data_IF_085622731640
#
_entry.id   IF_085622731640
#
_cell.length_a   1.000
_cell.length_b   1.000
_cell.length_c   1.000
_cell.angle_alpha   90.00
_cell.angle_beta   90.00
_cell.angle_gamma   90.00
#
_symmetry.space_group_name_H-M   'P 1'
#
loop_
_entity.id
_entity.type
_entity.pdbx_description
1 polymer ?
#
# COMPACT_ATOMS: atom_id res chain seq x y z
N UNK A 1 2.84 -21.53 13.08
CA UNK A 1 3.26 -20.83 11.99
C UNK A 1 4.64 -19.95 12.56
N UNK A 2 5.57 -20.45 12.13
CA UNK A 2 7.06 -19.85 12.58
C UNK A 2 7.37 -18.54 11.92
N UNK A 3 7.61 -17.77 13.11
CA UNK A 3 8.01 -16.77 12.82
C UNK A 3 9.26 -16.46 12.03
N UNK A 4 9.76 -17.10 12.35
CA UNK A 4 11.72 -17.07 11.51
C UNK A 4 11.68 -17.59 10.16
N UNK A 5 10.50 -18.39 10.12
CA UNK A 5 10.22 -19.22 8.41
C UNK A 5 9.86 -17.34 7.72
N UNK A 6 9.02 -16.92 8.37
CA UNK A 6 9.01 -15.43 7.30
C UNK A 6 9.77 -15.05 7.59
N UNK A 7 10.51 -14.26 8.37
CA UNK A 7 11.79 -13.75 8.23
C UNK A 7 12.49 -14.13 7.46
N UNK A 8 13.30 -15.26 6.80
CA UNK A 8 13.84 -15.98 6.12
C UNK A 8 13.20 -15.64 4.65
N UNK A 9 12.06 -15.86 4.34
CA UNK A 9 11.37 -15.25 3.03
C UNK A 9 11.00 -14.16 3.08
N UNK A 10 11.13 -13.13 4.06
CA UNK A 10 11.87 -12.19 4.02
C UNK A 10 12.97 -11.47 3.42
N UNK A 11 14.04 -12.04 4.24
CA UNK A 11 15.83 -11.83 4.04
C UNK A 11 15.88 -12.32 2.37
N UNK A 12 15.27 -13.55 1.93
CA UNK A 12 15.57 -14.26 0.76
C UNK A 12 15.22 -13.44 -0.51
N UNK A 13 13.76 -12.55 -0.54
CA UNK A 13 13.33 -11.64 -0.94
C UNK A 13 14.38 -9.97 -0.90
N UNK A 14 14.80 -10.10 -0.02
CA UNK A 14 16.09 -8.90 0.01
C UNK A 14 17.72 -8.89 -0.35
N UNK A 15 17.28 -10.16 -0.24
CA UNK A 15 19.12 -10.61 -1.26
C UNK A 15 18.75 -10.86 -2.72
N UNK A 16 17.61 -11.25 -3.12
CA UNK A 16 17.11 -10.92 -4.66
C UNK A 16 17.26 -9.51 -5.30
N UNK A 17 16.91 -8.69 -4.49
CA UNK A 17 17.00 -7.48 -4.86
C UNK A 17 18.09 -6.60 -4.82
N UNK A 18 18.76 -7.12 -3.80
CA UNK A 18 20.46 -6.34 -3.63
C UNK A 18 20.89 -7.00 -4.75
N UNK A 19 20.88 -8.11 -5.07
CA UNK A 19 21.68 -8.72 -6.17
C UNK A 19 21.54 -8.34 -7.45
N UNK A 20 20.51 -7.09 -7.56
CA UNK A 20 19.81 -6.05 -8.81
C UNK A 20 20.52 -5.25 -8.81
N UNK A 21 21.42 -4.79 -7.74
CA UNK A 21 21.81 -3.11 -7.22
C UNK A 21 23.12 -3.23 -7.64
N UNK A 22 23.48 -1.91 -8.31
CA UNK A 22 24.87 -1.76 -7.84
C UNK A 22 25.48 -1.45 -6.81
N UNK A 23 26.61 -0.81 -6.65
CA UNK A 23 27.43 -0.44 -5.02
C UNK A 23 26.72 0.74 -4.55
N UNK A 24 26.45 1.53 -5.63
CA UNK A 24 25.55 2.93 -5.52
C UNK A 24 23.98 2.64 -5.01
N UNK A 25 23.69 1.09 -4.85
CA UNK A 25 22.01 1.14 -5.11
C UNK A 25 21.31 1.80 -5.90
N UNK A 26 22.08 1.64 -6.90
CA UNK A 26 21.44 1.78 -8.63
C UNK A 26 20.91 0.09 -9.21
N UNK A 27 19.47 0.01 -9.92
CA UNK A 27 19.16 -1.07 -10.86
C UNK A 27 20.08 -1.15 -11.65
N UNK A 28 20.99 -2.53 -12.16
CA UNK A 28 21.78 -2.98 -13.00
C UNK A 28 21.15 -3.33 -14.36
N UNK A 29 19.74 -3.31 -14.25
CA UNK A 29 18.59 -3.76 -15.47
C UNK A 29 18.05 -2.44 -16.06
N UNK A 30 18.22 -1.96 -17.29
CA UNK A 30 17.89 -0.64 -17.51
C UNK A 30 16.37 -0.21 -17.39
N UNK A 31 15.49 -1.31 -17.80
CA UNK A 31 13.85 -1.49 -17.80
C UNK A 31 13.65 -1.33 -16.26
N UNK A 32 14.43 -1.95 -15.45
CA UNK A 32 14.37 -1.75 -13.82
C UNK A 32 14.55 0.12 -13.59
N UNK A 33 15.48 0.05 -13.40
CA UNK A 33 16.52 1.48 -13.86
C UNK A 33 15.83 2.99 -13.78
N UNK A 34 14.99 2.58 -15.17
CA UNK A 34 14.21 4.10 -15.67
C UNK A 34 12.74 4.00 -14.82
N UNK A 35 12.29 3.29 -14.29
CA UNK A 35 10.39 3.08 -14.12
C UNK A 35 10.76 3.58 -12.16
N UNK A 36 9.94 4.68 -11.91
CA UNK A 36 9.83 4.84 -10.33
C UNK A 36 9.36 3.46 -9.29
N UNK A 37 8.29 2.76 -10.37
CA UNK A 37 7.85 1.66 -9.85
C UNK A 37 8.36 0.36 -9.57
N UNK A 38 9.76 0.61 -9.93
CA UNK A 38 10.66 -0.46 -8.98
C UNK A 38 11.21 -0.16 -7.59
N UNK A 39 11.46 1.19 -7.92
CA UNK A 39 12.18 1.76 -6.35
C UNK A 39 11.40 1.98 -5.28
N UNK A 40 10.12 3.22 -5.49
CA UNK A 40 9.45 3.43 -4.06
C UNK A 40 9.30 2.74 -2.81
N UNK A 41 9.16 1.16 -2.79
CA UNK A 41 9.26 0.19 -2.04
C UNK A 41 10.78 0.11 -1.36
N UNK A 42 11.81 0.23 -1.92
CA UNK A 42 13.12 -0.32 -1.85
C UNK A 42 13.70 0.45 -0.37
N UNK A 43 13.60 1.63 -0.08
CA UNK A 43 13.94 2.69 1.15
C UNK A 43 13.11 1.93 2.14
N UNK A 44 12.27 2.00 2.43
CA UNK A 44 11.43 1.00 3.07
C UNK A 44 11.84 -0.26 3.96
N UNK A 45 11.85 -0.88 2.45
CA UNK A 45 12.01 -2.42 2.73
C UNK A 45 13.14 -2.45 3.37
N UNK A 46 14.74 -1.83 2.73
CA UNK A 46 15.65 -1.71 3.27
C UNK A 46 15.98 -1.20 4.89
N UNK A 47 15.38 -0.30 4.77
CA UNK A 47 15.30 0.42 6.40
C UNK A 47 14.86 -1.16 7.52
N UNK A 48 14.01 -1.37 7.17
CA UNK A 48 13.24 -2.20 7.69
C UNK A 48 13.99 -3.64 8.34
N UNK A 49 14.70 -3.91 7.38
CA UNK A 49 16.25 -5.52 7.34
C UNK A 49 17.14 -5.25 7.76
N UNK A 50 17.55 -3.52 8.61
CA UNK A 50 18.96 -2.79 8.54
C UNK A 50 19.80 -2.78 7.62
N UNK A 51 19.47 -2.68 6.37
CA UNK A 51 20.23 -2.19 5.39
C UNK A 51 19.95 -0.54 5.04
N UNK A 52 20.19 0.38 6.28
CA UNK A 52 20.02 1.48 6.59
C UNK A 52 21.13 2.67 5.42
N UNK A 53 22.23 2.25 4.80
CA UNK A 53 23.19 2.43 4.29
C UNK A 53 22.60 2.53 2.87
N UNK A 54 22.20 1.13 2.43
CA UNK A 54 21.74 1.22 0.90
C UNK A 54 19.98 1.74 0.84
N UNK A 55 19.08 2.06 1.75
CA UNK A 55 18.07 2.76 1.94
C UNK A 55 18.38 4.09 1.23
N UNK A 56 19.65 4.79 2.04
CA UNK A 56 19.84 6.11 1.74
C UNK A 56 20.47 6.68 0.45
N UNK A 57 21.11 5.26 0.07
CA UNK A 57 21.59 5.07 -1.25
C UNK A 57 20.86 4.99 -2.53
N UNK A 58 19.19 4.23 -2.38
CA UNK A 58 18.35 4.35 -2.64
C UNK A 58 17.26 5.81 -2.70
N UNK A 59 17.75 6.54 -1.75
CA UNK A 59 16.40 7.47 -1.99
C UNK A 59 17.02 8.85 -2.16
N UNK A 60 19.08 8.93 -2.28
CA UNK A 60 19.94 9.69 -3.21
C UNK A 60 18.75 9.53 -5.01
N UNK A 61 19.54 8.07 -5.16
CA UNK A 61 18.94 7.72 -6.33
C UNK A 61 17.41 8.15 -7.08
N UNK A 62 16.07 8.05 -6.44
CA UNK A 62 15.07 8.13 -6.20
C UNK A 62 15.20 10.12 -6.44
N UNK A 63 15.72 10.55 -5.52
CA UNK A 63 15.63 12.06 -5.46
C UNK A 63 16.12 12.51 -6.75
N UNK A 64 17.13 11.99 -6.65
CA UNK A 64 18.37 12.76 -8.49
C UNK A 64 17.54 12.18 -9.88
N UNK A 65 16.74 11.27 -10.26
CA UNK A 65 15.92 10.79 -11.25
C UNK A 65 14.76 11.36 -11.41
N UNK A 66 13.61 11.07 -10.27
CA UNK A 66 12.45 11.09 -10.37
C UNK A 66 11.87 12.46 -9.56
N UNK A 67 12.42 12.85 -8.87
CA UNK A 67 11.81 13.83 -8.01
C UNK A 67 11.91 15.45 -8.87
N UNK A 68 10.62 15.78 -8.86
CA UNK A 68 10.25 16.91 -9.86
C UNK A 68 10.13 18.39 -8.79
N UNK A 69 10.17 19.76 -9.15
CA UNK A 69 10.58 20.54 -8.71
C UNK A 69 9.37 20.50 -7.53
N UNK A 70 8.04 20.05 -7.73
CA UNK A 70 6.63 20.36 -6.51
C UNK A 70 6.80 19.54 -5.84
N UNK A 71 7.46 18.67 -5.38
CA UNK A 71 7.89 17.23 -4.75
C UNK A 71 7.65 15.73 -5.23
N UNK A 72 6.64 15.89 -6.53
CA UNK A 72 5.94 14.59 -6.60
C UNK A 72 7.80 13.99 -7.42
N UNK A 73 7.14 12.47 -7.57
CA UNK A 73 8.16 12.01 -8.24
C UNK A 73 7.53 10.89 -9.57
N UNK A 74 8.15 11.32 -10.75
CA UNK A 74 7.75 10.69 -12.12
C UNK A 74 8.97 10.18 -12.87
N UNK A 75 8.58 9.33 -13.92
CA UNK A 75 9.32 8.73 -14.19
C UNK A 75 10.19 8.95 -15.64
N UNK A 76 9.73 9.91 -16.29
CA UNK A 76 10.21 10.85 -17.48
C UNK A 76 8.79 12.03 -17.47
N UNK A 77 9.58 12.96 -18.05
CA UNK A 77 8.55 13.69 -19.02
C UNK A 77 8.36 13.46 -20.55
N UNK A 78 6.67 13.01 -21.04
CA UNK A 78 6.21 12.86 -22.27
C UNK A 78 7.03 14.44 -23.00
N UNK A 79 7.30 13.88 -24.62
CA UNK A 79 7.92 15.35 -25.39
C UNK A 79 6.60 16.09 -25.12
N UNK A 80 5.45 16.12 -24.85
CA UNK A 80 4.39 16.67 -25.26
C UNK A 80 4.49 17.96 -23.68
N UNK A 81 5.05 17.49 -22.78
CA UNK A 81 4.73 17.76 -21.59
C UNK A 81 4.44 17.49 -20.27
N UNK A 82 3.07 16.22 -20.64
CA UNK A 82 3.25 15.90 -19.21
C UNK A 82 3.88 14.74 -18.46
N UNK A 83 3.63 14.59 -17.42
CA UNK A 83 4.63 13.86 -16.62
C UNK A 83 3.87 12.44 -16.69
N UNK A 84 5.00 11.26 -16.64
CA UNK A 84 5.15 10.40 -17.01
C UNK A 84 5.25 9.42 -15.40
N UNK A 85 4.21 8.69 -14.88
CA UNK A 85 4.35 8.31 -13.79
C UNK A 85 5.15 6.98 -13.94
N UNK A 86 4.55 5.84 -14.16
CA UNK A 86 5.27 4.36 -14.18
C UNK A 86 4.37 3.56 -15.21
N UNK A 87 5.29 2.79 -15.90
CA UNK A 87 4.73 1.79 -16.60
C UNK A 87 3.72 0.98 -16.03
N UNK A 88 3.61 1.02 -14.90
CA UNK A 88 2.51 -0.05 -13.78
C UNK A 88 1.15 1.03 -14.34
N UNK A 89 0.00 0.19 -15.18
CA UNK A 89 -1.28 1.34 -14.89
C UNK A 89 -1.73 1.53 -14.23
N UNK A 90 -1.91 0.55 -12.81
CA UNK A 90 -2.39 0.54 -11.35
C UNK A 90 -1.86 1.52 -10.53
N UNK A 91 -0.05 1.57 -10.83
CA UNK A 91 -0.02 2.43 -9.44
C UNK A 91 0.52 3.81 -10.42
N UNK A 92 -0.24 3.61 -12.06
CA UNK A 92 -0.49 5.26 -12.29
C UNK A 92 -1.41 5.42 -12.29
N UNK A 93 -2.76 4.92 -12.02
CA UNK A 93 -3.63 5.31 -11.86
C UNK A 93 -4.37 6.01 -9.86
N UNK A 94 -3.17 5.07 -9.15
CA UNK A 94 -3.04 5.80 -7.86
C UNK A 94 -1.85 6.58 -7.88
N UNK A 95 -1.99 7.99 -8.13
CA UNK A 95 -0.78 8.73 -8.55
C UNK A 95 -0.31 9.03 -7.55
N UNK A 96 -0.35 9.43 -6.13
CA UNK A 96 0.12 9.43 -5.31
C UNK A 96 0.76 8.57 -4.41
N UNK A 97 0.61 7.38 -4.27
CA UNK A 97 0.42 5.88 -3.63
C UNK A 97 2.25 5.81 -3.78
N UNK A 98 2.91 5.87 -4.51
CA UNK A 98 4.63 5.74 -4.28
C UNK A 98 5.01 6.80 -4.17
N UNK A 99 4.43 8.29 -3.65
CA UNK A 99 4.90 9.35 -3.19
C UNK A 99 4.96 9.37 -1.86
N UNK A 100 3.98 8.23 -1.03
CA UNK A 100 3.89 8.49 0.06
C UNK A 100 4.44 7.09 0.53
N UNK A 101 4.99 6.29 -0.29
CA UNK A 101 5.82 5.19 0.57
C UNK A 101 7.16 5.99 0.57
N UNK A 102 7.59 7.22 -0.59
CA UNK A 102 9.08 7.46 0.03
C UNK A 102 9.03 8.79 1.04
N UNK A 103 7.84 9.35 0.47
CA UNK A 103 7.87 10.46 2.03
C UNK A 103 8.06 9.46 3.73
N UNK A 104 7.58 8.33 3.48
CA UNK A 104 7.18 7.52 5.06
C UNK A 104 8.97 7.25 5.43
N UNK A 105 9.27 6.39 4.17
CA UNK A 105 10.52 5.98 4.51
C UNK A 105 11.93 7.12 4.58
N UNK A 106 11.51 8.39 3.63
CA UNK A 106 12.35 9.32 4.20
C UNK A 106 12.59 9.52 5.60
N UNK A 107 11.25 9.98 5.75
CA UNK A 107 10.66 10.02 7.23
C UNK A 107 11.62 9.95 8.09
N UNK A 108 11.56 8.04 8.14
CA UNK A 108 11.76 7.35 8.74
C UNK A 108 13.11 7.68 8.88
N UNK A 109 13.89 7.45 8.21
CA UNK A 109 15.45 7.65 7.93
C UNK A 109 15.87 8.52 8.14
N UNK A 110 15.14 9.98 8.63
CA UNK A 110 16.02 11.33 8.47
C UNK A 110 16.45 12.65 7.25
N UNK A 111 15.64 12.02 6.19
CA UNK A 111 15.83 12.48 4.42
C UNK A 111 14.69 13.58 4.66
N UNK A 112 15.08 14.31 5.71
CA UNK A 112 13.76 15.40 5.27
C UNK A 112 13.90 16.80 3.82
N UNK A 113 15.02 16.53 3.27
CA UNK A 113 15.41 16.94 1.93
C UNK A 113 14.10 16.38 0.81
N UNK A 114 13.87 15.50 1.50
CA UNK A 114 13.13 14.11 0.18
C UNK A 114 11.53 14.05 1.03
N UNK A 115 11.44 13.99 2.66
CA UNK A 115 10.24 14.06 3.22
C UNK A 115 9.39 14.96 3.24
N UNK A 116 10.07 16.21 3.67
CA UNK A 116 9.04 17.36 3.50
C UNK A 116 8.38 17.60 2.33
N UNK A 117 9.13 17.79 0.99
CA UNK A 117 8.54 18.08 -0.41
C UNK A 117 7.30 16.86 -1.01
N UNK A 118 7.68 16.13 -1.06
CA UNK A 118 7.11 15.01 -0.83
C UNK A 118 5.53 14.62 -0.30
N UNK A 119 5.65 15.05 0.63
CA UNK A 119 4.48 14.63 2.07
C UNK A 119 3.92 16.19 1.44
N UNK A 120 4.42 17.63 1.47
CA UNK A 120 3.89 18.75 0.55
C UNK A 120 2.98 18.01 -0.80
N UNK A 121 3.63 17.54 -1.33
CA UNK A 121 2.99 17.42 -2.54
C UNK A 121 1.43 16.05 -2.61
N UNK A 122 2.03 15.02 -1.41
CA UNK A 122 0.77 14.13 -1.11
C UNK A 122 -0.37 14.66 -0.35
N UNK A 123 -0.09 15.86 0.20
CA UNK A 123 -1.38 16.71 0.42
C UNK A 123 -2.41 17.28 -0.12
N UNK A 124 -1.64 17.72 -1.32
CA UNK A 124 -2.40 18.26 -2.55
C UNK A 124 -4.06 17.14 -3.21
N UNK A 125 -3.27 16.06 -2.45
CA UNK A 125 -4.54 15.07 -3.18
C UNK A 125 -5.83 15.16 -2.00
N UNK A 126 -5.64 15.74 -0.86
CA UNK A 126 -6.27 15.93 0.02
C UNK A 126 -7.69 16.62 -0.57
N UNK A 127 -9.08 16.45 -0.33
CA UNK A 127 -10.06 17.04 -0.92
C UNK A 127 -10.61 17.16 0.64
N UNK A 128 -10.53 18.92 0.79
CA UNK A 128 -10.97 19.44 2.23
C UNK A 128 -12.61 19.56 2.22
N UNK A 129 -13.09 19.40 0.96
CA UNK A 129 -15.26 19.66 1.02
C UNK A 129 -15.41 18.43 0.93
N UNK A 130 -14.81 17.34 0.79
CA UNK A 130 -15.42 15.92 1.43
C UNK A 130 -14.26 15.12 2.15
N UNK A 131 -13.53 15.51 2.87
CA UNK A 131 -12.58 15.22 3.67
C UNK A 131 -11.74 13.80 3.40
N UNK A 132 -11.49 13.64 2.42
CA UNK A 132 -11.17 12.79 1.29
C UNK A 132 -10.58 12.65 0.47
N UNK A 133 -9.86 11.81 0.15
CA UNK A 133 -8.68 12.18 -0.83
C UNK A 133 -9.01 11.59 -2.22
N UNK A 134 -8.83 12.28 -3.03
CA UNK A 134 -8.54 12.60 -4.44
C UNK A 134 -7.86 11.21 -5.46
N UNK A 135 -8.36 9.74 -6.45
CA UNK A 135 -7.62 8.89 -6.38
C UNK A 135 -6.26 9.50 -7.13
N UNK A 136 -6.62 10.09 -8.40
CA UNK A 136 -5.45 9.88 -9.64
C UNK A 136 -5.35 11.38 -10.13
N UNK A 137 -5.91 12.21 -9.15
CA UNK A 137 -5.26 14.00 -9.68
C UNK A 137 -4.96 14.52 -8.30
N UNK A 138 -4.59 15.68 -8.19
CA UNK A 138 -4.67 16.81 -7.28
C UNK A 138 -5.95 16.85 -6.90
N UNK A 139 -6.54 17.60 -5.91
CA UNK A 139 -7.52 18.05 -5.75
C UNK A 139 -7.59 20.04 -6.13
N UNK A 140 -8.99 19.63 -6.87
CA UNK A 140 -9.22 21.22 -7.99
C UNK A 140 -10.32 21.47 -7.59
N UNK A 141 -10.45 22.78 -6.89
CA UNK A 141 -12.32 22.93 -6.89
C UNK A 141 -12.79 23.12 -8.43
N UNK A 142 -12.40 23.55 -9.37
CA UNK A 142 -12.48 23.38 -11.14
C UNK A 142 -12.94 21.94 -11.48
N UNK A 143 -12.27 20.84 -10.40
CA UNK A 143 -12.70 19.89 -11.20
C UNK A 143 -13.72 18.92 -10.65
N UNK A 144 -15.16 19.17 -11.48
CA UNK A 144 -16.19 18.64 -10.75
C UNK A 144 -16.27 17.08 -11.17
N UNK A 145 -16.92 16.39 -10.36
CA UNK A 145 -16.50 14.24 -10.97
C UNK A 145 -15.68 13.55 -10.23
N UNK A 146 -14.53 14.35 -9.66
CA UNK A 146 -13.50 13.46 -9.13
C UNK A 146 -13.88 12.19 -8.16
N UNK A 147 -13.19 11.29 -8.15
CA UNK A 147 -13.60 10.42 -7.48
C UNK A 147 -12.58 9.86 -6.24
N UNK A 148 -13.09 9.59 -5.20
CA UNK A 148 -12.26 9.46 -3.74
C UNK A 148 -12.25 8.41 -3.49
N UNK A 149 -11.08 7.21 -2.61
CA UNK A 149 -11.30 5.99 -2.97
C UNK A 149 -10.69 5.91 -1.50
N UNK A 150 -10.84 4.31 -0.74
CA UNK A 150 -10.15 4.17 0.20
C UNK A 150 -8.96 3.71 0.64
N UNK A 151 -8.51 3.64 -0.38
CA UNK A 151 -6.91 3.26 -0.30
C UNK A 151 -6.42 3.80 -0.45
N UNK A 152 -6.41 5.35 -0.67
CA UNK A 152 -5.67 6.48 -0.93
C UNK A 152 -6.26 7.45 0.25
N UNK A 153 -7.27 7.24 0.80
CA UNK A 153 -7.56 7.43 2.23
C UNK A 153 -6.82 6.97 3.31
N UNK A 154 -5.82 5.63 3.09
CA UNK A 154 -5.71 5.23 3.92
C UNK A 154 -4.20 5.20 3.93
N UNK A 155 -3.74 5.54 2.59
CA UNK A 155 -2.06 6.14 2.34
C UNK A 155 -1.52 7.12 2.85
N UNK A 156 -2.80 7.88 2.15
CA UNK A 156 -2.23 9.27 3.08
C UNK A 156 -2.31 9.83 4.40
N UNK A 157 -3.30 9.02 4.82
CA UNK A 157 -3.82 8.63 6.93
C UNK A 157 -2.02 8.30 6.93
N UNK A 158 -1.70 6.93 6.86
CA UNK A 158 -0.62 6.67 7.55
C UNK A 158 0.70 7.77 7.09
N UNK A 159 0.64 8.18 5.89
CA UNK A 159 1.60 8.85 6.10
C UNK A 159 1.31 10.42 7.10
N UNK A 160 0.33 10.53 7.07
CA UNK A 160 -0.20 12.07 8.09
C UNK A 160 0.33 11.24 9.76
N UNK A 161 0.20 10.31 9.98
CA UNK A 161 0.21 9.56 11.69
C UNK A 161 2.22 9.64 11.26
N UNK A 162 2.73 9.04 10.65
CA UNK A 162 4.33 9.35 10.37
C UNK A 162 5.04 10.33 10.62
N UNK A 163 3.97 12.03 10.11
CA UNK A 163 4.76 13.03 9.88
C UNK A 163 4.09 13.66 11.08
N UNK A 164 3.22 13.12 12.20
CA UNK A 164 2.92 13.80 13.07
C UNK A 164 1.23 14.60 13.04
N UNK A 165 0.71 14.53 11.80
CA UNK A 165 -0.57 15.13 11.45
C UNK A 165 -1.90 14.54 12.14
N UNK A 166 -2.06 14.41 12.99
CA UNK A 166 -3.24 13.35 14.03
C UNK A 166 -4.46 13.91 13.72
N UNK A 167 -4.25 15.00 13.15
CA UNK A 167 -5.78 15.81 12.62
C UNK A 167 -6.21 15.61 11.69
N UNK A 168 -6.06 15.04 10.55
CA UNK A 168 -5.91 14.60 9.21
C UNK A 168 -5.64 13.15 9.27
N UNK A 169 -5.18 12.56 9.90
CA UNK A 169 -5.37 11.19 9.92
C UNK A 169 -6.54 10.55 10.65
N UNK A 170 -7.21 11.31 11.52
CA UNK A 170 -8.20 10.99 11.84
C UNK A 170 -9.41 11.32 11.00
N UNK A 171 -9.30 12.73 10.40
CA UNK A 171 -10.44 12.94 9.34
C UNK A 171 -10.58 11.82 8.35
N UNK A 172 -9.29 11.19 7.85
CA UNK A 172 -9.24 10.32 6.66
C UNK A 172 -9.69 9.45 7.09
N UNK A 173 -9.58 8.53 9.05
CA UNK A 173 -10.19 7.49 9.28
C UNK A 173 -11.91 7.39 9.39
N UNK A 174 -12.46 9.04 9.78
CA UNK A 174 -13.80 8.95 9.59
C UNK A 174 -14.46 9.33 8.28
N UNK A 175 -13.53 9.05 7.39
CA UNK A 175 -14.10 9.36 5.63
C UNK A 175 -14.07 7.23 5.59
N UNK A 176 -12.98 6.92 5.97
CA UNK A 176 -12.61 5.52 6.06
C UNK A 176 -14.69 4.92 6.40
N UNK A 177 -14.93 5.36 8.01
CA UNK A 177 -15.74 4.78 8.42
C UNK A 177 -17.20 5.26 7.19
N UNK A 178 -17.01 6.34 6.84
CA UNK A 178 -18.43 6.73 5.72
C UNK A 178 -18.61 5.60 5.01
N UNK A 179 -17.49 5.19 4.35
CA UNK A 179 -17.30 4.02 3.04
C UNK A 179 -18.00 2.94 3.62
N UNK A 180 -17.23 2.66 5.50
CA UNK A 180 -17.86 1.48 5.96
C UNK A 180 -19.74 1.34 5.99
N UNK A 181 -20.05 2.74 6.57
CA UNK A 181 -21.37 3.02 7.74
C UNK A 181 -22.56 2.84 5.94
N UNK A 182 -22.00 3.29 4.92
CA UNK A 182 -22.77 3.53 4.09
C UNK A 182 -23.12 2.56 2.89
N UNK A 183 -22.30 1.17 2.77
CA UNK A 183 -22.25 0.17 2.18
C UNK A 183 -23.53 -0.43 1.82
N UNK A 184 -24.02 -0.71 0.50
CA UNK A 184 -25.14 -1.23 0.65
C UNK A 184 -25.90 -2.58 0.73
N UNK A 185 -25.02 -2.90 0.41
CA UNK A 185 -25.07 -4.94 0.96
C UNK A 185 -23.63 -5.48 1.18
N UNK A 186 -23.11 -4.65 2.17
CA UNK A 186 -21.83 -5.17 2.80
C UNK A 186 -21.55 -6.84 2.21
N UNK A 187 -22.52 -7.72 2.17
CA UNK A 187 -22.63 -9.27 2.36
C UNK A 187 -21.93 -9.74 1.06
N UNK A 188 -22.40 -8.85 -0.01
CA UNK A 188 -21.91 -9.23 -1.56
C UNK A 188 -21.17 -8.44 -2.13
N UNK A 189 -20.52 -7.13 -1.69
CA UNK A 189 -19.96 -6.34 -2.54
C UNK A 189 -19.60 -5.27 -1.28
N UNK A 190 -18.14 -4.89 -1.22
CA UNK A 190 -17.81 -3.53 -0.98
C UNK A 190 -17.15 -2.67 -1.77
N UNK A 191 -17.87 -1.57 -2.13
CA UNK A 191 -17.65 -0.71 -2.95
C UNK A 191 -16.51 0.28 -2.09
N UNK A 192 -15.29 0.33 -3.37
CA UNK A 192 -14.29 1.31 -2.87
C UNK A 192 -14.30 2.72 -3.20
N UNK A 193 -14.91 3.01 -4.05
CA UNK A 193 -15.10 4.39 -4.65
C UNK A 193 -16.21 5.21 -4.41
N UNK A 194 -16.14 6.48 -4.02
CA UNK A 194 -17.44 7.59 -3.92
C UNK A 194 -16.57 8.71 -4.96
N UNK A 195 -18.36 9.39 -5.72
CA UNK A 195 -18.22 10.31 -6.54
C UNK A 195 -17.86 11.68 -5.43
N UNK A 196 -17.20 12.47 -6.14
CA UNK A 196 -17.31 14.04 -5.31
C UNK A 196 -18.42 14.17 -5.33
N UNK A 197 -18.71 14.38 -6.70
CA UNK A 197 -19.93 15.31 -6.77
C UNK A 197 -21.29 15.22 -5.59
N UNK A 198 -21.45 14.02 -5.49
CA UNK A 198 -22.74 13.43 -4.72
C UNK A 198 -22.35 12.78 -3.56
N UNK A 199 -21.13 12.07 -3.36
CA UNK A 199 -20.75 11.27 -2.50
C UNK A 199 -21.18 9.65 -2.36
N UNK A 200 -22.52 9.57 -3.77
CA UNK A 200 -22.61 8.16 -3.61
C UNK A 200 -21.63 7.56 -4.10
N UNK A 201 -21.77 6.48 -4.42
CA UNK A 201 -21.12 4.83 -4.61
C UNK A 201 -20.42 4.87 -6.24
N UNK A 202 -19.73 4.93 -6.88
CA UNK A 202 -18.99 4.96 -8.05
C UNK A 202 -19.16 3.09 -8.43
N UNK A 203 -19.91 3.06 -8.94
CA UNK A 203 -19.98 1.18 -9.06
C UNK A 203 -19.71 0.76 -10.73
N UNK A 204 -19.55 1.55 -11.85
CA UNK A 204 -19.19 1.87 -13.08
C UNK A 204 -18.01 2.45 -13.07
N UNK A 205 -16.90 2.02 -13.71
CA UNK A 205 -15.84 3.34 -14.14
C UNK A 205 -15.89 2.17 -15.35
N UNK A 206 -14.18 2.98 -16.31
CA UNK A 206 -13.79 2.32 -17.08
C UNK A 206 -13.28 0.44 -17.25
N UNK A 207 -13.41 0.17 -18.34
CA UNK A 207 -13.56 -1.23 -18.23
C UNK A 207 -12.22 -1.96 -17.22
N UNK A 208 -11.07 -1.54 -18.20
CA UNK A 208 -9.93 -1.48 -17.41
C UNK A 208 -9.69 -1.23 -15.85
N UNK A 209 -9.98 -0.34 -15.16
CA UNK A 209 -10.44 -0.04 -13.96
C UNK A 209 -11.32 -0.74 -13.25
N UNK A 210 -12.51 -1.60 -13.58
CA UNK A 210 -13.56 -2.19 -12.54
C UNK A 210 -12.79 -2.97 -11.62
N UNK A 211 -11.88 -3.24 -11.54
CA UNK A 211 -11.06 -4.50 -10.80
C UNK A 211 -10.86 -3.46 -8.93
N UNK A 212 -10.51 -2.51 -9.59
CA UNK A 212 -10.81 -0.90 -8.73
C UNK A 212 -11.96 -0.28 -8.24
N UNK A 213 -12.49 -0.69 -8.39
CA UNK A 213 -14.28 -0.16 -8.15
C UNK A 213 -14.94 -0.55 -6.92
N UNK A 214 -14.57 -2.41 -6.98
CA UNK A 214 -15.09 -3.27 -5.81
C UNK A 214 -14.36 -4.60 -5.71
N UNK A 215 -15.17 -5.07 -4.21
CA UNK A 215 -14.50 -6.45 -3.88
C UNK A 215 -15.56 -7.11 -4.03
N UNK A 216 -15.88 -8.61 -4.25
CA UNK A 216 -17.04 -9.08 -4.15
C UNK A 216 -17.01 -10.47 -3.55
N UNK A 217 -17.95 -10.51 -3.05
CA UNK A 217 -17.94 -12.16 -2.01
C UNK A 217 -17.57 -13.46 -2.80
N UNK A 218 -18.26 -13.81 -4.17
CA UNK A 218 -18.40 -14.71 -5.06
C UNK A 218 -17.08 -14.60 -6.03
N UNK A 219 -16.76 -13.37 -6.31
CA UNK A 219 -15.40 -13.29 -7.36
C UNK A 219 -13.85 -13.99 -7.22
N UNK A 220 -13.30 -14.50 -7.97
CA UNK A 220 -11.92 -15.00 -7.69
C UNK A 220 -10.67 -14.06 -7.96
N UNK A 221 -9.73 -14.45 -7.18
CA UNK A 221 -8.66 -13.51 -7.35
C UNK A 221 -8.49 -12.00 -7.48
N UNK A 222 -9.49 -11.04 -6.54
CA UNK A 222 -9.61 -9.91 -6.71
C UNK A 222 -8.43 -9.17 -5.74
N UNK A 223 -8.46 -7.71 -6.36
CA UNK A 223 -7.57 -6.57 -5.86
C UNK A 223 -7.84 -6.69 -4.26
N UNK A 224 -7.37 -7.65 -3.38
CA UNK A 224 -7.75 -7.59 -1.94
C UNK A 224 -7.00 -7.05 -0.78
N UNK A 225 -5.91 -6.37 -1.18
CA UNK A 225 -5.42 -4.91 -0.76
C UNK A 225 -6.20 -4.00 -0.95
N UNK A 226 -7.45 -3.59 -1.72
CA UNK A 226 -8.10 -2.43 -1.37
C UNK A 226 -8.92 -2.33 0.07
N UNK A 227 -8.82 -3.33 0.53
CA UNK A 227 -9.48 -3.24 1.71
C UNK A 227 -8.53 -4.28 3.04
N UNK A 228 -7.37 -4.67 2.49
CA UNK A 228 -6.19 -4.85 3.55
C UNK A 228 -5.68 -3.76 3.71
N UNK A 229 -5.48 -2.81 3.37
CA UNK A 229 -4.78 -1.73 3.37
C UNK A 229 -5.29 -0.76 4.20
N UNK A 230 -6.87 -0.59 4.22
CA UNK A 230 -7.28 0.42 5.12
C UNK A 230 -7.67 -0.19 6.33
N UNK A 231 -7.38 -1.61 6.42
CA UNK A 231 -7.36 -2.15 7.69
C UNK A 231 -5.80 -1.73 8.74
N UNK A 232 -5.00 -1.65 8.01
CA UNK A 232 -3.61 -1.36 8.67
C UNK A 232 -3.74 -0.36 8.98
N UNK A 233 -4.45 1.01 8.12
CA UNK A 233 -4.76 2.30 8.73
C UNK A 233 -5.42 2.29 9.61
N UNK A 234 -6.56 1.53 9.32
CA UNK A 234 -7.53 1.88 10.74
C UNK A 234 -6.64 1.49 12.23
N UNK A 235 -6.15 0.29 12.21
CA UNK A 235 -5.39 -0.01 12.92
C UNK A 235 -4.02 1.02 13.70
N UNK A 236 -3.51 0.79 13.03
CA UNK A 236 -2.64 2.33 13.37
C UNK A 236 -2.71 3.75 13.56
N UNK A 237 -3.81 3.94 12.99
CA UNK A 237 -5.16 5.28 14.09
C UNK A 237 -5.45 4.85 15.63
N UNK A 238 -6.23 3.92 15.40
CA UNK A 238 -6.53 2.59 16.88
C UNK A 238 -5.05 3.11 17.65
N UNK A 239 -4.24 2.69 17.35
CA UNK A 239 -2.77 3.03 18.21
C UNK A 239 -2.64 4.35 18.90
N UNK A 240 -2.89 5.32 17.71
CA UNK A 240 -2.10 6.62 18.01
C UNK A 240 -3.63 7.11 18.87
N UNK A 241 -4.82 6.65 18.57
CA UNK A 241 -6.05 7.56 19.25
C UNK A 241 -6.80 7.02 20.60
N UNK A 242 -6.54 5.41 20.50
CA UNK A 242 -7.22 4.56 21.48
C UNK A 242 -9.08 4.67 21.14
N UNK A 243 -9.56 4.92 20.18
CA UNK A 243 -10.82 5.12 19.45
C UNK A 243 -11.39 3.73 18.92
N UNK A 244 -12.19 3.05 19.81
CA UNK A 244 -12.78 1.95 19.71
C UNK A 244 -13.11 1.75 18.53
N UNK A 245 -13.79 2.58 17.54
CA UNK A 245 -14.50 2.43 16.54
C UNK A 245 -13.27 1.79 15.50
N UNK A 246 -12.14 2.51 15.40
CA UNK A 246 -11.76 2.20 14.40
C UNK A 246 -10.92 0.64 14.15
N UNK A 247 -10.93 0.05 15.75
CA UNK A 247 -10.78 -1.57 15.26
C UNK A 247 -11.98 -2.41 15.64
N UNK A 248 -12.95 -1.71 15.66
CA UNK A 248 -14.22 -2.24 15.37
C UNK A 248 -14.55 -2.44 13.99
N UNK A 249 -14.04 -1.16 13.17
CA UNK A 249 -13.64 -1.10 11.48
C UNK A 249 -12.63 -2.14 10.98
N UNK A 250 -11.96 -2.38 11.73
CA UNK A 250 -10.92 -3.37 11.38
C UNK A 250 -11.40 -4.74 10.84
N UNK A 251 -12.43 -5.11 12.13
CA UNK A 251 -12.70 -6.37 12.13
C UNK A 251 -13.74 -6.25 11.37
N UNK A 252 -14.82 -5.54 10.83
CA UNK A 252 -15.39 -5.48 9.61
C UNK A 252 -14.84 -5.84 8.79
N UNK A 253 -14.60 -5.06 8.32
CA UNK A 253 -13.37 -5.27 6.67
C UNK A 253 -13.14 -6.49 6.82
N UNK A 254 -12.32 -7.31 7.71
CA UNK A 254 -11.85 -8.18 7.87
C UNK A 254 -12.30 -9.66 7.71
N UNK A 255 -13.81 -9.60 8.65
CA UNK A 255 -15.14 -10.41 8.61
C UNK A 255 -15.92 -10.28 7.18
N UNK A 256 -15.83 -9.27 6.32
CA UNK A 256 -16.20 -9.31 4.67
C UNK A 256 -15.10 -10.34 4.24
N UNK A 257 -14.05 -9.73 4.44
CA UNK A 257 -12.65 -10.86 3.49
C UNK A 257 -12.56 -11.83 3.98
N UNK A 258 -12.79 -12.68 4.94
CA UNK A 258 -13.50 -14.01 5.35
C UNK A 258 -14.39 -14.73 4.50
N UNK A 259 -15.27 -13.56 4.15
CA UNK A 259 -16.28 -14.43 3.96
C UNK A 259 -16.09 -14.43 1.97
N UNK A 260 -15.28 -13.59 1.62
CA UNK A 260 -14.59 -13.62 0.27
C UNK A 260 -14.17 -15.30 -0.48
N UNK A 261 -14.10 -14.80 -1.71
CA UNK A 261 -13.81 -15.90 -2.29
C UNK A 261 -12.33 -16.92 -1.78
N UNK A 262 -12.35 -18.45 -1.60
CA UNK A 262 -10.64 -18.85 -1.52
C UNK A 262 -10.02 -18.38 -1.80
N UNK A 263 -9.99 -18.01 -3.28
CA UNK A 263 -8.62 -17.42 -3.67
C UNK A 263 -7.95 -16.31 -2.89
N UNK A 264 -8.63 -15.77 -2.02
CA UNK A 264 -8.24 -15.02 -1.25
C UNK A 264 -6.76 -15.42 -0.20
N UNK A 265 -6.71 -16.71 -0.22
CA UNK A 265 -6.09 -17.63 0.56
C UNK A 265 -4.80 -18.23 -0.09
N UNK A 266 -4.83 -17.91 -1.67
CA UNK A 266 -4.07 -18.65 -2.94
C UNK A 266 -3.64 -17.54 -4.02
N UNK A 267 -3.89 -16.17 -3.50
CA UNK A 267 -3.47 -15.07 -4.27
C UNK A 267 -2.71 -14.33 -4.08
N UNK A 268 -1.66 -13.69 -4.72
CA UNK A 268 0.00 -12.87 -4.13
C UNK A 268 -0.64 -11.43 -3.97
N UNK A 269 -1.50 -11.02 -4.00
CA UNK A 269 -2.19 -9.32 -4.08
C UNK A 269 -2.88 -9.81 -2.15
N UNK A 270 -3.19 -11.04 -1.44
CA UNK A 270 -3.68 -10.71 -0.34
C UNK A 270 -2.64 -10.46 0.42
N UNK A 271 -1.01 -10.23 0.41
CA UNK A 271 -0.11 -10.44 1.91
C UNK A 271 -0.47 -9.09 2.43
N UNK A 272 -1.45 -7.84 2.02
CA UNK A 272 -1.21 -7.21 3.14
C UNK A 272 -3.25 -7.26 4.46
N UNK A 273 -3.73 -8.15 3.52
CA UNK A 273 -5.29 -8.47 4.11
C UNK A 273 -4.35 -9.51 4.89
N UNK A 274 -2.87 -9.84 5.34
CA UNK A 274 -2.37 -10.86 6.35
C UNK A 274 -2.09 -10.08 7.39
N UNK A 275 -0.99 -9.13 6.69
CA UNK A 275 -0.52 -8.11 7.79
C UNK A 275 -1.55 -7.88 8.83
N UNK A 276 -3.33 -7.29 7.90
CA UNK A 276 -4.05 -6.37 8.76
C UNK A 276 -4.39 -7.36 9.70
N UNK A 277 -4.52 -9.03 9.27
CA UNK A 277 -5.37 -9.87 9.77
C UNK A 277 -4.26 -10.41 11.41
N UNK A 278 -3.04 -10.33 11.08
CA UNK A 278 -2.23 -10.49 11.92
C UNK A 278 -2.10 -9.38 13.51
N UNK A 279 -2.19 -7.53 13.14
CA UNK A 279 -2.20 -6.87 13.41
C UNK A 279 -4.18 -6.91 14.30
N UNK A 280 -4.48 -6.93 13.93
CA UNK A 280 -6.34 -7.36 14.40
C UNK A 280 -6.18 -8.69 15.55
N UNK A 281 -5.54 -9.73 15.13
CA UNK A 281 -5.77 -10.82 16.09
C UNK A 281 -4.69 -10.42 17.31
N UNK A 282 -3.74 -9.73 17.12
CA UNK A 282 -2.92 -9.55 18.37
C UNK A 282 -3.62 -8.06 19.37
N UNK A 283 -4.33 -7.45 18.93
CA UNK A 283 -5.06 -6.92 19.54
C UNK A 283 -6.24 -7.42 20.19
N UNK A 284 -7.21 -8.69 18.99
CA UNK A 284 -8.46 -9.13 19.57
C UNK A 284 -8.06 -10.12 20.45
N UNK A 285 -7.51 -11.04 20.52
CA UNK A 285 -6.93 -12.80 20.26
C UNK A 285 -7.86 -13.37 19.36
N UNK A 286 -8.41 -12.77 18.51
CA UNK A 286 -9.84 -13.32 17.79
C UNK A 286 -8.96 -14.57 17.30
N UNK A 287 -8.87 -15.83 16.87
CA UNK A 287 -8.02 -16.99 16.32
C UNK A 287 -8.72 -16.80 14.65
N UNK A 288 -9.71 -16.00 14.36
CA UNK A 288 -10.20 -16.49 13.52
C UNK A 288 -9.49 -15.50 12.23
N UNK A 289 -9.26 -14.68 12.83
CA UNK A 289 -7.57 -13.44 12.03
C UNK A 289 -6.25 -14.08 11.70
N UNK A 290 -6.00 -15.07 12.89
CA UNK A 290 -4.56 -15.87 12.64
C UNK A 290 -4.72 -16.70 11.92
N UNK A 291 -5.41 -17.67 11.51
CA UNK A 291 -5.91 -18.58 10.42
C UNK A 291 -5.92 -18.31 9.42
N UNK A 292 -6.75 -16.83 9.09
CA UNK A 292 -6.59 -16.18 7.86
C UNK A 292 -5.05 -15.65 7.46
N UNK A 293 -3.80 -14.84 7.99
CA UNK A 293 -3.24 -14.58 8.04
C UNK A 293 -1.99 -15.87 8.05
N UNK A 294 -2.37 -17.01 8.38
CA UNK A 294 -1.56 -18.28 8.33
C UNK A 294 -1.67 -18.72 6.95
N UNK A 295 -3.19 -19.03 6.56
CA UNK A 295 -3.43 -19.40 5.24
C UNK A 295 -2.31 -18.62 4.25
N UNK A 296 -2.56 -17.53 4.14
CA UNK A 296 -2.59 -16.31 3.08
C UNK A 296 -1.05 -16.18 2.93
N UNK A 297 -0.02 -16.04 3.99
CA UNK A 297 1.99 -16.21 4.10
C UNK A 297 2.01 -17.52 3.81
N UNK A 298 1.24 -18.46 4.15
CA UNK A 298 1.66 -20.03 3.53
C UNK A 298 1.67 -20.13 2.66
N UNK A 299 0.45 -19.99 1.40
CA UNK A 299 0.80 -19.46 0.35
C UNK A 299 1.83 -18.65 -0.37
N UNK A 300 1.94 -17.49 0.16
CA UNK A 300 3.19 -16.70 -0.32
C UNK A 300 4.71 -17.42 -0.18
N UNK A 301 4.82 -17.90 0.94
CA UNK A 301 6.26 -18.72 1.18
C UNK A 301 6.37 -19.62 -0.08
N UNK A 302 5.13 -20.27 -0.56
CA UNK A 302 5.12 -21.47 -1.40
C UNK A 302 5.60 -20.53 -2.65
N UNK A 303 5.16 -19.73 -3.06
CA UNK A 303 5.27 -19.33 -4.63
C UNK A 303 7.04 -18.64 -4.55
N UNK A 304 7.42 -18.35 -3.67
CA UNK A 304 9.04 -17.76 -3.52
C UNK A 304 9.98 -18.78 -4.58
N UNK A 305 10.27 -18.06 -5.16
CA UNK A 305 11.14 -19.01 -5.83
C UNK A 305 12.77 -19.17 -5.65
N UNK A 306 13.36 -20.53 -5.35
CA UNK A 306 14.85 -20.22 -5.17
C UNK A 306 15.74 -19.13 -4.95
N UNK A 307 15.56 -18.04 -5.83
CA UNK A 307 16.61 -17.05 -6.39
C UNK A 307 16.19 -16.35 -5.07
N UNK A 308 14.62 -16.28 -4.54
CA UNK A 308 13.89 -15.33 -3.49
C UNK A 308 13.00 -14.39 -3.93
N UNK A 309 12.74 -14.23 -5.31
CA UNK A 309 11.78 -13.61 -6.00
C UNK A 309 10.23 -14.23 -5.75
N UNK A 310 9.25 -13.41 -6.19
CA UNK A 310 8.04 -13.99 -5.89
C UNK A 310 7.08 -14.05 -7.14
N UNK A 311 7.47 -13.42 -7.98
CA UNK A 311 6.88 -13.28 -9.44
C UNK A 311 7.80 -13.57 -10.66
N UNK A 312 8.51 -14.45 -10.68
CA UNK A 312 9.78 -14.95 -11.60
C UNK A 312 9.18 -14.85 -12.51
N UNK A 313 8.27 -14.89 -13.19
CA UNK A 313 7.61 -15.32 -14.49
C UNK A 313 6.89 -14.26 -14.97
N UNK A 314 6.63 -12.90 -14.16
CA UNK A 314 6.34 -11.58 -14.68
C UNK A 314 7.35 -10.33 -14.97
N UNK A 315 6.99 -9.48 -15.72
CA UNK A 315 7.70 -8.51 -16.18
C UNK A 315 8.47 -7.73 -15.20
N UNK A 316 9.94 -7.31 -15.55
CA UNK A 316 10.46 -6.60 -13.90
C UNK A 316 9.88 -6.06 -13.19
N UNK A 317 9.14 -4.94 -13.88
CA UNK A 317 8.78 -4.24 -13.00
C UNK A 317 8.11 -5.07 -11.97
N UNK A 318 6.91 -5.67 -12.12
CA UNK A 318 6.11 -6.41 -11.71
C UNK A 318 6.69 -7.38 -10.17
N UNK A 319 7.35 -7.68 -11.09
CA UNK A 319 8.32 -8.85 -10.58
C UNK A 319 9.39 -7.90 -9.17
N UNK A 320 10.09 -6.69 -9.51
CA UNK A 320 10.53 -6.02 -8.58
C UNK A 320 10.04 -5.78 -7.51
N UNK A 321 8.89 -4.95 -7.77
CA UNK A 321 7.38 -4.20 -7.14
C UNK A 321 6.98 -5.23 -5.89
N UNK A 322 6.33 -6.34 -6.84
CA UNK A 322 5.85 -6.83 -5.92
C UNK A 322 6.84 -8.39 -4.88
N UNK A 323 8.00 -8.32 -5.06
CA UNK A 323 9.10 -8.87 -3.91
C UNK A 323 9.55 -8.25 -2.89
N UNK A 324 9.39 -6.69 -3.45
CA UNK A 324 10.16 -5.81 -2.41
C UNK A 324 8.97 -5.81 -1.67
N UNK A 325 7.52 -5.95 -1.82
CA UNK A 325 6.21 -6.05 -0.87
C UNK A 325 5.97 -6.62 -0.25
N UNK A 326 6.24 -8.22 -0.32
CA UNK A 326 5.74 -9.41 -0.21
C UNK A 326 7.29 -9.28 0.98
N UNK A 327 8.30 -9.39 0.34
CA UNK A 327 9.24 -9.43 1.73
C UNK A 327 8.95 -8.49 2.68
N UNK A 328 8.59 -6.85 2.25
CA UNK A 328 8.48 -6.07 3.44
C UNK A 328 7.23 -6.50 4.62
N UNK A 329 5.87 -7.00 3.64
CA UNK A 329 4.85 -7.43 4.67
C UNK A 329 4.96 -8.62 5.36
N UNK A 330 5.92 -9.62 5.08
CA UNK A 330 6.02 -10.64 5.92
C UNK A 330 7.48 -11.00 6.95
N UNK A 331 8.07 -9.45 6.71
CA UNK A 331 8.91 -8.78 7.87
C UNK A 331 7.65 -8.04 8.67
N UNK A 332 6.86 -7.30 8.62
CA UNK A 332 5.91 -6.80 9.57
C UNK A 332 5.60 -7.96 10.07
N UNK A 333 4.76 -9.30 9.50
CA UNK A 333 4.01 -9.96 10.36
C UNK A 333 4.79 -10.73 11.05
N UNK A 334 6.33 -11.12 10.87
CA UNK A 334 7.13 -12.16 11.94
C UNK A 334 6.93 -10.90 13.32
N UNK A 335 6.70 -9.75 12.90
CA UNK A 335 7.64 -8.70 14.04
C UNK A 335 6.18 -8.51 15.07
N UNK A 336 4.89 -8.32 14.13
CA UNK A 336 3.63 -8.54 15.27
C UNK A 336 3.56 -10.00 15.88
N UNK A 337 4.12 -10.95 14.90
CA UNK A 337 3.43 -12.65 15.76
C UNK A 337 4.41 -13.31 16.71
N UNK A 338 5.57 -12.17 16.61
CA UNK A 338 6.68 -12.81 17.13
C UNK A 338 6.11 -12.72 19.08
N UNK A 339 6.63 -14.42 19.71
CA UNK A 339 6.48 -14.33 21.12
C UNK A 339 4.82 -15.04 21.30
N UNK A 340 4.16 -14.85 19.81
CA UNK A 340 2.57 -15.30 19.95
C UNK A 340 2.95 -17.19 19.68
N UNK A 341 2.82 -18.39 20.61
CA UNK A 341 2.95 -19.70 20.42
C UNK A 341 1.33 -19.60 20.61
#
# INVERSE_FOLDING_TARGET
MNWVELMEASDNGVAFLISKLDKNGHFTLPEAKSDMGTHYKLPMLFLLTGHGKLANQVLDDIKARFMIDNGDFVTFKEPDGKDWKTANGALAHFWSYMNGWVAIAAQRIGRFDIAYPAYKYLNTFYNPVLKSVNCSEPFSVDTPGQEIEILMCSHLGIAALYFGNLELAETLGNSIDTFIQRQPDIKLEFLCRMSSANKDFVKEGPEELRPFYSVKTNDPNQLYFLLGYPVIFLFKLYQATGCRQHLDNCCKILDFLHDCDESIYSFHFSHKVSYAAALVYKATSNKKYLKMCQKIVKYLISIQSPDGDFLSTEAVLDNYDQTAEIALWLREIAVELRGMD
#
